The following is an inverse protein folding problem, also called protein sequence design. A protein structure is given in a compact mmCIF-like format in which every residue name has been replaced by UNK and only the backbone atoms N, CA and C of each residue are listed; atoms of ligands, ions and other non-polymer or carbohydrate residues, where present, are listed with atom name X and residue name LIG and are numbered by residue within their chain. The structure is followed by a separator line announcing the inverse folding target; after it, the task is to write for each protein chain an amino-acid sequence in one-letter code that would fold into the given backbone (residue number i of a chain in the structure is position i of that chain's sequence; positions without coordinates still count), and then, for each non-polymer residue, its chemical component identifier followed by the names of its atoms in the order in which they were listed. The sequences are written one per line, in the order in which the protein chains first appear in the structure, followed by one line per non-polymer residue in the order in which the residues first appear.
data_IF_909015046036
#
_entry.id   IF_909015046036
#
_cell.length_a   1.000
_cell.length_b   1.000
_cell.length_c   1.000
_cell.angle_alpha   90.00
_cell.angle_beta   90.00
_cell.angle_gamma   90.00
#
_symmetry.space_group_name_H-M   'P 1'
#
loop_
_entity.id
_entity.type
_entity.pdbx_description
1 polymer ?
#
# COMPACT_ATOMS: atom_id res chain seq x y z
N UNK A 1 -1.20 7.37 18.37
CA UNK A 1 -1.29 6.78 17.01
C UNK A 1 -0.86 5.30 16.42
N UNK A 2 -1.82 4.90 16.33
CA UNK A 2 -1.44 3.34 15.91
C UNK A 2 -1.29 4.02 14.33
N UNK A 3 -0.42 3.21 13.89
CA UNK A 3 0.27 3.15 12.31
C UNK A 3 1.66 1.73 12.62
N UNK A 4 0.86 0.95 13.12
CA UNK A 4 1.84 -0.36 13.21
C UNK A 4 2.01 -1.06 11.82
N UNK A 5 1.31 -0.95 10.64
CA UNK A 5 1.94 -1.53 9.34
C UNK A 5 1.02 -2.66 10.11
N UNK A 6 1.16 -3.99 8.78
CA UNK A 6 0.26 -5.02 8.88
C UNK A 6 0.08 -5.61 10.40
N UNK A 7 0.43 -5.10 11.27
CA UNK A 7 -0.03 -5.58 12.68
C UNK A 7 -0.81 -4.68 13.23
N UNK A 8 -1.63 -3.41 12.48
CA UNK A 8 -2.58 -2.78 12.46
C UNK A 8 -4.18 -3.58 13.58
N UNK A 9 -4.34 -4.27 13.11
CA UNK A 9 -5.91 -5.09 13.43
C UNK A 9 -5.43 -5.46 14.45
N UNK A 10 -4.60 -5.98 15.13
CA UNK A 10 -4.28 -6.30 16.10
C UNK A 10 -3.81 -5.54 17.52
N UNK A 11 -3.14 -4.02 17.45
CA UNK A 11 -3.44 -3.40 18.13
C UNK A 11 -4.54 -2.42 18.19
N UNK A 12 -5.64 -2.76 16.86
CA UNK A 12 -6.78 -1.97 17.31
C UNK A 12 -7.87 -2.87 18.06
N UNK A 13 -7.31 -4.20 17.97
CA UNK A 13 -8.39 -5.02 18.99
C UNK A 13 -7.80 -5.40 20.50
N UNK A 14 -6.32 -5.18 20.85
CA UNK A 14 -5.94 -4.87 21.89
C UNK A 14 -6.46 -3.48 22.25
N UNK A 15 -6.50 -2.37 21.71
CA UNK A 15 -7.11 -1.07 22.30
C UNK A 15 -8.92 -1.14 22.29
N UNK A 16 -9.64 -2.02 21.98
CA UNK A 16 -10.78 -2.48 21.96
C UNK A 16 -11.35 -1.24 21.13
N UNK A 17 -11.28 -1.24 19.85
CA UNK A 17 -11.87 0.04 18.90
C UNK A 17 -12.12 -0.72 17.89
N UNK A 18 -11.85 -2.22 17.42
CA UNK A 18 -12.02 -2.63 16.37
C UNK A 18 -13.31 -2.73 15.72
N UNK A 19 -14.27 -2.66 16.52
CA UNK A 19 -15.62 -2.95 16.71
C UNK A 19 -16.43 -1.50 16.32
N UNK A 20 -15.69 -0.95 16.08
CA UNK A 20 -16.02 0.75 16.12
C UNK A 20 -16.06 1.06 14.66
N UNK A 21 -15.04 0.18 13.87
CA UNK A 21 -14.92 0.13 12.60
C UNK A 21 -15.48 -0.61 11.54
N UNK A 22 -16.19 -0.05 10.68
CA UNK A 22 -16.45 -0.66 9.76
C UNK A 22 -16.21 -1.00 8.13
N UNK A 23 -14.62 -0.91 8.45
CA UNK A 23 -13.52 -1.14 7.40
C UNK A 23 -12.65 -1.76 8.48
N UNK A 24 -11.96 -3.26 8.05
CA UNK A 24 -11.09 -4.20 8.79
C UNK A 24 -9.84 -3.85 7.84
N UNK A 25 -8.26 -4.46 8.58
CA UNK A 25 -7.49 -4.42 8.09
C UNK A 25 -6.75 -5.87 8.33
N UNK A 26 -5.66 -6.28 6.57
CA UNK A 26 -5.24 -7.72 7.24
C UNK A 26 -4.38 -7.63 6.50
N UNK A 27 -3.18 -8.25 7.22
CA UNK A 27 -1.50 -8.68 6.48
C UNK A 27 -1.72 -9.26 5.11
N UNK A 28 -1.13 -9.05 4.04
CA UNK A 28 -1.08 -8.99 2.80
C UNK A 28 0.69 -9.36 2.41
N UNK A 29 0.83 -10.76 2.38
CA UNK A 29 1.83 -11.04 1.77
C UNK A 29 2.53 -10.58 -0.06
N UNK A 30 3.47 -10.21 0.05
CA UNK A 30 3.92 -9.49 -1.08
C UNK A 30 5.18 -10.03 -1.68
N UNK A 31 5.07 -10.10 -2.93
CA UNK A 31 6.99 -10.04 -2.85
C UNK A 31 6.89 -9.45 -4.27
N UNK A 32 8.52 -8.92 -4.60
CA UNK A 32 8.90 -8.21 -5.87
C UNK A 32 9.76 -9.21 -6.70
N UNK A 33 10.29 -9.32 -8.34
CA UNK A 33 11.02 -9.91 -8.62
C UNK A 33 12.57 -9.03 -8.85
N UNK A 34 13.82 -9.29 -8.80
CA UNK A 34 14.78 -8.95 -8.87
C UNK A 34 15.49 -9.41 -10.25
N UNK A 35 15.51 -8.73 -11.59
CA UNK A 35 16.13 -9.31 -12.65
C UNK A 35 16.83 -8.52 -13.29
N UNK A 36 18.14 -9.13 -14.31
CA UNK A 36 19.20 -8.48 -14.19
C UNK A 36 18.65 -7.83 -15.58
N UNK A 37 18.98 -6.50 -15.79
CA UNK A 37 19.28 -5.67 -17.01
C UNK A 37 19.29 -6.74 -18.16
N UNK A 38 18.49 -6.15 -19.22
CA UNK A 38 18.88 -6.75 -20.35
C UNK A 38 20.39 -6.61 -21.54
N UNK A 39 20.80 -7.56 -22.05
CA UNK A 39 22.36 -7.41 -22.85
C UNK A 39 21.94 -6.16 -23.53
N UNK A 40 23.34 -5.44 -23.50
CA UNK A 40 23.11 -4.02 -23.73
C UNK A 40 22.36 -2.42 -23.30
N UNK A 41 21.79 -2.49 -22.57
CA UNK A 41 21.34 -1.57 -21.56
C UNK A 41 21.62 -2.05 -20.25
N UNK A 42 21.93 -0.69 -20.03
CA UNK A 42 21.97 0.05 -18.46
C UNK A 42 20.37 0.24 -18.09
N UNK A 43 19.89 -0.47 -17.06
CA UNK A 43 18.35 -0.31 -16.64
C UNK A 43 18.95 0.57 -15.25
N UNK A 44 19.52 0.73 -14.71
CA UNK A 44 20.30 1.30 -13.46
C UNK A 44 20.11 3.08 -14.03
N UNK A 45 20.77 3.17 -15.02
CA UNK A 45 21.06 4.57 -15.28
C UNK A 45 20.11 5.11 -16.29
N UNK A 46 19.70 4.42 -17.61
CA UNK A 46 18.84 4.67 -18.85
C UNK A 46 17.61 4.18 -18.38
N UNK A 47 17.14 3.30 -17.34
CA UNK A 47 15.67 2.61 -16.83
C UNK A 47 14.60 3.54 -16.72
N UNK A 48 13.55 3.51 -16.98
CA UNK A 48 12.39 4.28 -16.19
C UNK A 48 11.41 3.71 -15.87
N UNK A 49 10.89 4.43 -14.59
CA UNK A 49 9.46 3.61 -14.22
C UNK A 49 8.26 3.33 -14.79
N UNK A 50 7.61 2.04 -14.85
CA UNK A 50 6.45 1.90 -15.62
C UNK A 50 5.66 0.83 -14.84
N UNK A 51 4.72 0.95 -15.22
CA UNK A 51 3.32 0.35 -14.73
C UNK A 51 2.54 -0.02 -15.82
N UNK A 52 2.11 -1.37 -15.99
CA UNK A 52 1.07 -1.73 -17.48
C UNK A 52 -0.08 -2.46 -16.81
N UNK A 53 -0.72 -2.12 -16.43
CA UNK A 53 -2.14 -2.62 -16.67
C UNK A 53 -2.00 -4.25 -17.61
N UNK A 54 -1.79 -4.10 -18.88
CA UNK A 54 -1.77 -5.53 -19.55
C UNK A 54 -1.39 -6.78 -19.18
N UNK A 55 -0.17 -6.89 -18.38
CA UNK A 55 0.61 -7.53 -17.92
C UNK A 55 0.62 -7.57 -16.11
N UNK A 56 -0.41 -6.57 -16.04
CA UNK A 56 -0.72 -6.66 -14.15
C UNK A 56 0.42 -6.35 -13.87
N UNK A 57 1.44 -5.61 -13.89
CA UNK A 57 2.92 -5.43 -13.36
C UNK A 57 3.37 -4.31 -13.36
N UNK A 58 4.05 -3.69 -12.32
CA UNK A 58 5.29 -2.64 -12.49
C UNK A 58 6.62 -2.45 -12.73
N UNK A 59 7.37 -2.17 -12.83
CA UNK A 59 8.94 -2.50 -12.63
C UNK A 59 9.69 -0.76 -12.67
N UNK A 60 10.94 -0.68 -11.97
CA UNK A 60 11.57 0.17 -11.65
C UNK A 60 13.11 -0.26 -11.55
N UNK A 61 13.72 0.69 -12.17
CA UNK A 61 15.23 0.99 -12.02
C UNK A 61 16.06 0.42 -10.78
N UNK A 62 16.88 -0.61 -10.16
CA UNK A 62 17.43 -1.55 -8.67
C UNK A 62 18.56 -1.32 -8.98
N UNK A 63 18.88 -1.38 -7.76
CA UNK A 63 20.49 -1.47 -7.74
C UNK A 63 21.77 -2.40 -8.12
N UNK A 64 22.48 -2.13 -9.09
CA UNK A 64 23.64 -3.02 -9.60
C UNK A 64 23.03 -3.68 -10.60
N UNK A 65 22.65 -2.85 -11.89
CA UNK A 65 21.99 -2.76 -13.00
C UNK A 65 20.98 -3.99 -13.11
N UNK A 66 20.24 -3.95 -11.92
CA UNK A 66 18.75 -4.82 -12.22
C UNK A 66 17.41 -3.62 -12.29
N UNK A 67 16.59 -4.44 -12.73
CA UNK A 67 14.98 -4.08 -12.78
C UNK A 67 14.22 -4.68 -11.65
N UNK A 68 13.87 -4.20 -10.84
CA UNK A 68 12.78 -4.49 -9.73
C UNK A 68 11.36 -4.98 -10.94
N UNK A 69 10.74 -5.56 -10.62
CA UNK A 69 9.80 -6.01 -11.34
C UNK A 69 8.53 -6.62 -9.91
N UNK A 70 7.27 -5.89 -9.97
CA UNK A 70 6.28 -5.98 -8.89
C UNK A 70 4.72 -6.12 -9.77
N UNK A 71 4.01 -6.29 -8.54
CA UNK A 71 2.39 -7.02 -9.55
C UNK A 71 1.41 -5.70 -9.24
N UNK A 72 0.93 -5.73 -9.82
CA UNK A 72 -0.42 -4.63 -9.57
C UNK A 72 -1.66 -6.07 -8.77
N UNK A 73 -1.52 -6.67 -8.88
CA UNK A 73 -2.63 -7.92 -7.96
C UNK A 73 -3.72 -8.01 -9.55
N UNK A 74 -3.48 -8.59 -10.55
CA UNK A 74 -4.35 -8.63 -11.42
C UNK A 74 -5.27 -9.95 -10.65
N UNK A 75 -6.42 -9.64 -10.74
CA UNK A 75 -7.53 -11.12 -10.58
C UNK A 75 -7.06 -12.40 -10.87
N UNK A 76 -5.87 -12.52 -11.73
CA UNK A 76 -5.88 -13.94 -12.00
C UNK A 76 -4.81 -14.54 -10.67
N UNK A 77 -4.23 -13.82 -10.30
CA UNK A 77 -3.21 -13.85 -9.15
C UNK A 77 -4.09 -13.90 -7.61
N UNK A 78 -3.83 -15.04 -7.08
CA UNK A 78 -4.49 -15.55 -5.36
C UNK A 78 -3.44 -14.38 -5.00
N UNK A 79 -4.45 -13.82 -3.62
CA UNK A 79 -3.71 -12.91 -2.60
C UNK A 79 -3.53 -13.47 -1.86
N UNK A 80 -2.47 -13.59 -1.04
CA UNK A 80 -1.80 -14.22 0.11
C UNK A 80 -1.92 -13.71 1.60
N UNK A 81 -3.05 -14.22 2.14
CA UNK A 81 -3.00 -13.06 3.80
C UNK A 81 -2.59 -14.11 4.41
N UNK A 82 -1.45 -13.61 5.27
CA UNK A 82 -1.02 -14.59 6.70
C UNK A 82 -1.20 -13.63 7.61
N UNK A 83 -0.91 -14.34 8.74
CA UNK A 83 -0.53 -13.72 9.97
C UNK A 83 0.99 -12.87 10.16
N UNK A 84 1.33 -11.46 10.57
CA UNK A 84 2.34 -11.16 10.30
C UNK A 84 3.37 -11.19 10.88
N UNK A 85 3.40 -12.20 12.30
CA UNK A 85 4.42 -12.67 13.13
C UNK A 85 4.56 -13.96 12.31
N UNK A 86 3.91 -14.56 11.13
CA UNK A 86 3.96 -16.14 11.02
C UNK A 86 3.76 -16.00 9.36
N UNK A 87 4.60 -15.63 8.67
CA UNK A 87 4.04 -16.20 7.47
C UNK A 87 6.10 -16.50 6.44
N UNK A 88 5.51 -17.09 5.41
CA UNK A 88 7.12 -17.27 4.30
C UNK A 88 7.83 -16.19 3.95
N UNK A 89 9.04 -15.94 4.45
CA UNK A 89 9.87 -14.67 3.71
C UNK A 89 10.96 -15.23 2.80
N UNK A 90 10.69 -16.47 1.84
CA UNK A 90 10.99 -16.84 1.08
C UNK A 90 10.28 -16.47 -0.78
N UNK A 91 10.91 -16.21 -1.42
CA UNK A 91 10.32 -15.53 -2.72
C UNK A 91 9.93 -17.38 -3.30
N UNK A 92 8.79 -16.50 -3.60
CA UNK A 92 7.90 -18.07 -4.33
C UNK A 92 8.15 -17.71 -5.89
N UNK A 93 6.90 -19.14 -6.50
CA UNK A 93 7.26 -18.86 -8.03
C UNK A 93 6.37 -17.94 -8.55
N UNK A 94 5.41 -17.33 -7.85
CA UNK A 94 5.19 -15.67 -8.30
C UNK A 94 6.10 -14.74 -8.80
N UNK A 95 7.25 -14.13 -8.48
CA UNK A 95 8.27 -14.16 -9.03
C UNK A 95 8.76 -14.15 -10.43
N UNK A 96 8.67 -15.85 -10.46
CA UNK A 96 9.34 -16.18 -12.00
C UNK A 96 7.85 -15.47 -12.83
N UNK A 97 6.40 -15.91 -11.82
CA UNK A 97 5.35 -15.46 -13.24
C UNK A 97 5.65 -13.91 -13.09
N UNK A 98 5.97 -12.65 -12.58
CA UNK A 98 6.28 -11.19 -12.67
C UNK A 98 7.49 -10.76 -13.27
N UNK A 99 8.40 -11.91 -13.67
CA UNK A 99 9.58 -11.74 -14.42
C UNK A 99 9.51 -12.22 -15.77
N UNK A 100 8.37 -13.51 -15.73
CA UNK A 100 7.95 -13.61 -17.64
C UNK A 100 7.24 -12.54 -17.73
N UNK A 101 6.05 -11.84 -17.45
CA UNK A 101 5.36 -10.95 -17.54
C UNK A 101 6.25 -9.85 -18.21
N UNK A 102 6.93 -9.31 -17.06
CA UNK A 102 8.18 -8.12 -17.61
C UNK A 102 8.66 -8.43 -19.12
N UNK A 103 9.07 -9.54 -19.29
CA UNK A 103 9.77 -10.15 -20.27
C UNK A 103 8.82 -10.10 -21.82
N UNK A 104 7.61 -9.99 -21.36
CA UNK A 104 6.74 -9.43 -22.45
C UNK A 104 6.68 -7.70 -22.89
N UNK A 105 8.02 -6.79 -22.30
CA UNK A 105 8.36 -5.92 -22.74
C UNK A 105 9.91 -5.54 -23.00
N UNK A 106 10.55 -6.49 -22.26
CA UNK A 106 11.64 -6.53 -22.68
C UNK A 106 12.08 -8.13 -22.62
N UNK A 107 12.24 -8.70 -24.31
CA UNK A 107 12.09 -9.87 -25.42
C UNK A 107 13.69 -10.01 -24.84
N UNK A 108 14.76 -9.00 -24.79
CA UNK A 108 16.05 -9.76 -24.31
C UNK A 108 16.25 -9.74 -23.12
N UNK A 109 15.77 -9.58 -22.34
CA UNK A 109 15.84 -9.78 -21.09
C UNK A 109 15.97 -11.54 -20.40
N UNK A 110 17.04 -12.12 -19.63
CA UNK A 110 17.37 -13.03 -19.15
C UNK A 110 16.50 -13.30 -17.97
N UNK A 111 15.50 -14.15 -17.97
CA UNK A 111 15.17 -14.61 -16.82
C UNK A 111 15.86 -16.52 -15.83
N UNK A 112 16.80 -15.42 -15.01
CA UNK A 112 17.67 -16.27 -14.24
C UNK A 112 16.47 -17.75 -13.96
N UNK A 113 17.13 -18.79 -13.69
CA UNK A 113 16.59 -20.16 -12.99
C UNK A 113 16.41 -20.00 -11.51
N UNK A 114 16.93 -19.36 -10.56
CA UNK A 114 16.54 -18.68 -9.30
C UNK A 114 16.36 -17.26 -9.53
N UNK A 115 15.12 -16.78 -9.60
CA UNK A 115 14.91 -15.51 -9.60
C UNK A 115 14.78 -15.20 -8.18
N UNK A 116 15.48 -13.63 -7.95
CA UNK A 116 15.74 -13.08 -6.64
C UNK A 116 14.17 -12.59 -6.19
N UNK A 117 14.57 -12.04 -5.09
CA UNK A 117 13.40 -11.03 -4.74
C UNK A 117 13.59 -10.04 -3.46
N UNK A 118 12.33 -9.64 -3.14
CA UNK A 118 12.33 -9.11 -1.83
C UNK A 118 10.88 -9.70 -1.44
N UNK A 119 10.62 -10.29 -0.17
CA UNK A 119 9.13 -10.73 0.39
C UNK A 119 9.02 -9.81 1.53
N UNK A 120 7.58 -9.32 1.54
CA UNK A 120 7.80 -8.18 2.78
C UNK A 120 5.89 -8.47 3.02
N UNK A 121 5.11 -7.23 3.77
CA UNK A 121 3.58 -7.58 3.75
C UNK A 121 3.18 -6.28 3.62
N UNK A 122 2.26 -5.73 2.85
CA UNK A 122 1.07 -5.00 2.93
C UNK A 122 -0.11 -5.03 4.07
N UNK A 123 -0.62 -3.67 5.01
CA UNK A 123 -1.32 -3.66 5.64
C UNK A 123 -3.14 -3.28 4.75
N UNK A 124 -3.82 -4.08 4.32
CA UNK A 124 -4.35 -4.40 3.48
C UNK A 124 -5.79 -3.93 3.89
N UNK A 125 -6.66 -2.83 3.66
CA UNK A 125 -8.44 -2.39 3.25
C UNK A 125 -8.78 -3.51 2.88
N UNK A 126 -10.41 -3.46 3.35
CA UNK A 126 -11.54 -4.34 2.61
C UNK A 126 -11.33 -3.43 1.33
N UNK A 127 -11.12 -2.00 1.10
CA UNK A 127 -11.62 -0.99 -0.09
C UNK A 127 -10.20 -0.54 -0.76
N UNK A 128 -8.87 -1.60 -0.37
CA UNK A 128 -7.82 -0.63 -0.50
C UNK A 128 -7.48 0.60 -0.45
N UNK A 129 -7.93 1.41 0.34
CA UNK A 129 -8.16 2.85 0.97
C UNK A 129 -7.55 3.12 2.18
N UNK A 130 -6.31 3.69 2.62
CA UNK A 130 -6.49 4.04 4.05
C UNK A 130 -7.12 4.65 4.87
N UNK A 131 -6.78 4.40 5.67
CA UNK A 131 -7.58 4.60 7.40
C UNK A 131 -6.89 5.89 7.87
N UNK A 132 -7.14 6.77 7.75
CA UNK A 132 -6.64 8.18 8.77
C UNK A 132 -7.63 8.89 9.06
N UNK A 133 -7.84 8.03 10.78
CA UNK A 133 -8.78 8.42 11.32
C UNK A 133 -8.75 8.52 13.06
N UNK A 134 -9.37 8.80 13.64
CA UNK A 134 -9.72 8.47 15.07
C UNK A 134 -10.73 7.75 15.55
N UNK A 135 -10.33 7.38 16.72
CA UNK A 135 -11.49 5.58 17.23
C UNK A 135 -12.31 6.73 18.20
N UNK A 136 -13.48 5.65 18.61
CA UNK A 136 -13.88 5.84 19.71
C UNK A 136 -13.61 5.99 21.31
N UNK A 137 -12.17 5.50 21.31
CA UNK A 137 -11.77 5.51 22.18
C UNK A 137 -10.54 6.78 22.00
N UNK A 138 -11.29 7.56 23.41
CA UNK A 138 -10.31 9.07 23.46
C UNK A 138 -9.11 8.97 23.17
N UNK A 139 -8.53 10.04 22.43
CA UNK A 139 -7.11 9.71 22.46
C UNK A 139 -6.40 9.04 21.73
N UNK A 140 -7.39 7.84 20.91
CA UNK A 140 -6.36 6.83 19.93
C UNK A 140 -6.82 7.28 18.57
N UNK A 141 -6.26 7.09 17.59
CA UNK A 141 -5.76 7.64 16.37
C UNK A 141 -5.34 6.56 15.65
N UNK A 142 -5.48 6.45 13.85
CA UNK A 142 -4.87 5.49 13.27
C UNK A 142 -4.47 6.27 11.51
N UNK A 143 -3.64 5.88 11.61
CA UNK A 143 -3.11 5.92 10.29
C UNK A 143 -2.33 4.69 9.59
N UNK A 144 -3.08 3.58 9.20
CA UNK A 144 -3.22 2.28 8.93
C UNK A 144 -3.47 1.90 7.56
N UNK A 145 -3.96 0.39 7.28
CA UNK A 145 -3.91 0.58 6.02
C UNK A 145 -3.62 0.81 4.32
N UNK A 146 -2.85 1.05 4.41
CA UNK A 146 -2.00 1.89 3.29
C UNK A 146 -2.11 1.04 2.35
N UNK A 147 -2.10 -0.36 2.21
CA UNK A 147 -2.43 -1.06 0.93
C UNK A 147 -1.36 -0.88 -0.10
N UNK A 148 -0.04 -0.71 0.52
CA UNK A 148 0.62 -0.57 -0.73
C UNK A 148 1.58 0.33 -1.14
N UNK A 149 0.31 1.27 -1.23
CA UNK A 149 0.71 2.66 -1.99
C UNK A 149 0.79 3.96 -1.85
N UNK A 150 0.88 3.76 -0.11
CA UNK A 150 0.61 5.25 0.47
C UNK A 150 2.46 5.44 0.90
N UNK A 151 3.23 4.54 0.35
CA UNK A 151 4.85 5.42 0.64
C UNK A 151 5.11 6.52 0.05
N UNK A 152 4.96 7.27 -0.75
CA UNK A 152 4.63 8.62 -1.18
C UNK A 152 4.37 9.60 -0.81
N UNK A 153 2.92 8.95 -0.15
CA UNK A 153 1.87 10.30 0.24
C UNK A 153 2.41 10.12 2.06
N UNK A 154 3.47 9.64 2.46
CA UNK A 154 3.44 9.50 3.94
C UNK A 154 4.01 10.76 4.74
N UNK A 155 4.53 12.02 3.76
CA UNK A 155 4.78 13.16 4.38
C UNK A 155 3.73 14.07 4.65
N UNK A 156 2.56 13.84 3.71
CA UNK A 156 0.98 14.70 3.61
C UNK A 156 1.17 14.40 4.37
N UNK A 157 0.25 12.65 4.42
CA UNK A 157 -0.42 11.95 5.54
C UNK A 157 0.25 12.62 7.38
N UNK A 158 1.52 12.63 7.51
CA UNK A 158 2.04 13.54 9.01
C UNK A 158 1.03 14.30 9.17
N UNK A 159 0.89 15.54 7.97
CA UNK A 159 0.54 16.67 8.21
C UNK A 159 -0.94 16.39 8.17
N UNK A 160 -1.77 15.96 7.88
CA UNK A 160 -3.49 15.33 7.85
C UNK A 160 -3.46 14.97 9.11
N UNK A 161 -2.41 13.80 9.76
CA UNK A 161 -3.00 13.50 11.12
C UNK A 161 -2.46 14.43 12.00
N UNK A 162 -1.20 15.44 11.77
CA UNK A 162 -1.19 16.30 13.26
C UNK A 162 -2.94 17.28 13.17
N UNK A 163 -3.26 17.68 11.73
CA UNK A 163 -4.49 18.77 11.64
C UNK A 163 -5.28 17.64 12.38
N UNK A 164 -5.96 16.70 11.94
CA UNK A 164 -6.71 15.78 12.76
C UNK A 164 -7.10 15.80 14.35
N UNK A 165 -5.66 15.42 14.77
CA UNK A 165 -5.41 15.60 16.10
C UNK A 165 -5.47 16.41 16.71
N UNK A 166 -5.20 17.91 16.28
CA UNK A 166 -5.68 19.38 16.80
C UNK A 166 -6.88 19.69 17.06
N UNK A 167 -7.58 19.00 15.54
CA UNK A 167 -8.79 19.26 15.30
C UNK A 167 -10.17 18.78 16.66
N UNK A 168 -9.62 17.38 16.32
CA UNK A 168 -10.18 16.49 17.60
C UNK A 168 -10.24 16.67 19.12
N UNK A 169 -8.84 17.18 19.47
CA UNK A 169 -8.67 17.53 20.92
C UNK A 169 -8.98 19.11 21.44
N UNK A 170 -9.20 19.88 20.25
CA UNK A 170 -9.79 21.18 20.40
C UNK A 170 -11.68 20.57 20.50
N UNK A 171 -12.17 19.69 20.62
CA UNK A 171 -13.23 19.57 21.03
C UNK A 171 -14.57 19.41 19.67
N UNK A 172 -13.81 19.18 18.42
CA UNK A 172 -14.31 18.72 16.71
C UNK A 172 -15.11 17.36 17.16
N UNK A 173 -16.16 17.27 16.56
CA UNK A 173 -16.49 15.62 16.75
C UNK A 173 -16.68 15.24 15.60
N UNK A 174 -15.25 14.54 14.62
CA UNK A 174 -14.65 14.29 13.53
C UNK A 174 -15.61 13.65 12.54
N UNK A 175 -16.33 12.34 13.59
CA UNK A 175 -17.57 11.68 13.04
C UNK A 175 -18.54 12.62 12.02
N UNK A 176 -18.88 13.88 13.41
CA UNK A 176 -20.17 14.09 13.18
C UNK A 176 -19.89 15.05 11.59
N UNK A 177 -18.49 15.88 12.19
CA UNK A 177 -18.04 17.11 11.17
C UNK A 177 -16.63 17.06 10.62
N UNK A 178 -16.47 16.28 9.43
CA UNK A 178 -15.25 15.55 9.22
C UNK A 178 -13.99 16.78 8.53
N UNK A 179 -12.93 17.18 9.04
CA UNK A 179 -11.93 18.02 9.08
C UNK A 179 -11.92 18.09 7.45
N UNK A 180 -11.59 18.93 7.18
CA UNK A 180 -11.07 19.27 5.66
C UNK A 180 -9.79 19.58 5.43
N UNK A 181 -9.14 18.78 5.29
CA UNK A 181 -7.92 19.21 5.30
C UNK A 181 -7.07 19.99 4.06
N UNK A 182 -6.84 21.02 4.39
CA UNK A 182 -6.32 22.11 2.96
C UNK A 182 -4.91 21.41 2.84
N UNK A 183 -4.69 21.38 1.42
CA UNK A 183 -3.22 20.81 0.58
C UNK A 183 -2.45 21.73 0.97
N UNK A 184 -0.85 21.85 1.60
CA UNK A 184 -0.03 22.49 1.59
C UNK A 184 0.40 23.20 -0.41
N UNK A 185 0.62 22.35 -1.11
CA UNK A 185 0.68 22.77 -2.30
C UNK A 185 -0.48 22.50 -3.33
N UNK A 186 -1.52 22.10 -2.63
CA UNK A 186 -2.58 22.57 -3.88
C UNK A 186 -3.67 23.87 -3.61
N UNK A 187 -3.49 24.82 -4.43
CA UNK A 187 -4.37 26.11 -4.81
C UNK A 187 -6.10 25.36 -4.66
N UNK A 188 -6.73 26.07 -3.59
CA UNK A 188 -8.17 25.91 -3.53
C UNK A 188 -8.85 23.88 -3.77
N UNK A 189 -7.71 23.30 -2.94
CA UNK A 189 -8.56 21.93 -2.71
C UNK A 189 -8.07 22.05 -1.44
N UNK A 190 -9.51 21.14 -0.70
CA UNK A 190 -8.90 20.72 1.15
C UNK A 190 -9.67 18.98 0.61
N UNK A 191 -8.86 18.47 1.09
CA UNK A 191 -8.97 16.98 1.36
C UNK A 191 -10.18 16.63 2.08
N UNK A 192 -11.23 16.19 2.11
CA UNK A 192 -12.36 15.47 2.71
C UNK A 192 -11.49 14.62 3.50
N UNK A 193 -11.58 14.58 4.51
CA UNK A 193 -11.29 13.35 5.99
C UNK A 193 -12.08 12.25 5.68
N UNK A 194 -13.16 12.69 5.94
CA UNK A 194 -14.28 11.16 5.90
C UNK A 194 -14.25 10.60 4.81
N UNK A 195 -13.14 10.56 3.83
CA UNK A 195 -12.85 9.84 2.98
C UNK A 195 -12.18 9.09 2.96
N UNK A 196 -11.47 8.72 4.24
CA UNK A 196 -10.55 7.92 4.83
C UNK A 196 -10.75 7.62 6.29
N UNK A 197 -12.73 7.29 6.62
CA UNK A 197 -13.09 6.95 8.05
C UNK A 197 -13.04 5.77 7.78
N UNK A 198 -12.86 5.38 9.39
CA UNK A 198 -12.59 3.79 9.58
C UNK A 198 -14.24 3.31 9.57
N UNK A 199 -15.01 4.20 9.84
CA UNK A 199 -16.68 4.01 9.33
C UNK A 199 -17.03 4.20 8.26
N UNK A 200 -16.44 4.39 6.96
CA UNK A 200 -17.12 4.18 5.44
C UNK A 200 -17.93 3.14 5.14
N UNK A 201 -18.55 3.19 3.84
CA UNK A 201 -18.80 2.19 3.19
C UNK A 201 -17.40 1.19 2.26
N UNK A 202 -17.70 0.28 2.53
CA UNK A 202 -16.83 -0.14 1.39
C UNK A 202 -16.51 0.73 -0.22
N UNK A 203 -15.66 1.15 -0.84
CA UNK A 203 -15.64 1.91 -1.86
C UNK A 203 -15.58 0.77 -3.01
N UNK A 204 -16.77 0.76 -3.99
CA UNK A 204 -16.65 -0.49 -4.68
C UNK A 204 -16.21 -0.05 -5.86
N UNK A 205 -15.77 1.65 -6.52
CA UNK A 205 -15.10 1.95 -7.34
C UNK A 205 -13.51 1.89 -6.97
N UNK A 206 -13.05 1.24 -5.82
CA UNK A 206 -11.63 1.06 -5.62
C UNK A 206 -10.87 -0.11 -7.02
N UNK A 207 -10.12 -0.14 -7.16
CA UNK A 207 -9.29 -1.13 -8.08
C UNK A 207 -9.13 -2.51 -7.39
N UNK A 208 -9.47 -2.56 -6.04
CA UNK A 208 -9.34 -3.99 -5.00
C UNK A 208 -7.77 -4.41 -5.57
N UNK A 209 -6.86 -3.50 -5.75
CA UNK A 209 -5.78 -3.41 -5.40
C UNK A 209 -4.20 -2.45 -5.44
N UNK A 210 -3.09 -2.68 -5.54
CA UNK A 210 -2.93 -1.50 -4.90
C UNK A 210 -2.54 -0.41 -6.22
N UNK A 211 -2.92 0.09 -7.12
CA UNK A 211 -3.31 0.66 -7.64
C UNK A 211 -3.84 1.64 -6.96
N UNK A 212 -4.62 1.40 -6.30
CA UNK A 212 -5.69 2.04 -5.11
C UNK A 212 -7.20 2.59 -5.86
#
# INVERSE_FOLDING_TARGET
VNAAGPHSYLVNELAGVAAGMSIKTRALRVEVAHIPSPEGFDFEADGIIGSDANIGGYYRPETGNHILVGSEEPECDGLDWVDPDNYNQDVSDQARVQAMRAAQRFPSMNIPNNVKGIVDLYDVTDDWIPIYDVSDLKGFYMAIGTSGNQFKNAPVVGKMMAALIDYVEKGSDHDKNPLRFKLPNVENYHQDLRFFSRRREINRDSSFSVVG
#
